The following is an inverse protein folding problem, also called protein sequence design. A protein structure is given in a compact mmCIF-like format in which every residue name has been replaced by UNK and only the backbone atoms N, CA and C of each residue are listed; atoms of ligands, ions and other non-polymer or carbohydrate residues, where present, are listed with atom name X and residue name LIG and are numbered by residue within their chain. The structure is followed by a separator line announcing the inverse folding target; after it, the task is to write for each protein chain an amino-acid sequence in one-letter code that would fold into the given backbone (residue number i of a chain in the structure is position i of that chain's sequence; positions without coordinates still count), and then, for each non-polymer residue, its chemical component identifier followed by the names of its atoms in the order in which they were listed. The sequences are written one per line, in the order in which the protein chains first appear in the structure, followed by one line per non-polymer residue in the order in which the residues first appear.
data_IF_384187117596
#
_entry.id   IF_384187117596
#
_cell.length_a   1.000
_cell.length_b   1.000
_cell.length_c   1.000
_cell.angle_alpha   90.00
_cell.angle_beta   90.00
_cell.angle_gamma   90.00
#
_symmetry.space_group_name_H-M   'P 1'
#
loop_
_entity.id
_entity.type
_entity.pdbx_description
1 polymer ?
#
# COMPACT_ATOMS: atom_id res chain seq x y z
N UNK A 1 -4.10 -17.17 3.67
CA UNK A 1 -4.95 -15.92 3.97
C UNK A 1 -6.35 -15.70 4.43
N UNK A 2 -6.51 -15.51 6.01
CA UNK A 2 -8.00 -15.20 6.44
C UNK A 2 -8.67 -14.29 5.92
N UNK A 3 -8.44 -12.95 5.16
CA UNK A 3 -8.66 -12.31 4.61
C UNK A 3 -8.15 -11.96 3.02
N UNK A 4 -9.08 -11.63 2.11
CA UNK A 4 -8.95 -11.62 0.61
C UNK A 4 -9.46 -10.20 0.20
N UNK A 5 -8.19 -9.30 -0.04
CA UNK A 5 -8.75 -8.10 -0.57
C UNK A 5 -8.39 -8.33 -2.41
N UNK A 6 -9.44 -8.43 -3.13
CA UNK A 6 -9.17 -8.35 -4.68
C UNK A 6 -9.15 -7.02 -5.32
N UNK A 7 -8.02 -6.45 -5.45
CA UNK A 7 -8.66 -5.02 -5.88
C UNK A 7 -8.65 -4.49 -7.11
N UNK A 8 -9.69 -4.25 -7.71
CA UNK A 8 -9.30 -3.67 -9.80
C UNK A 8 -9.49 -2.10 -9.42
N UNK A 9 -8.98 -1.67 -10.42
CA UNK A 9 -9.07 -0.68 -10.71
C UNK A 9 -10.11 0.47 -10.73
N UNK A 10 -10.32 1.52 -10.07
CA UNK A 10 -12.23 1.99 -9.81
C UNK A 10 -13.13 0.93 -9.62
N UNK A 11 -13.04 0.07 -9.24
CA UNK A 11 -14.10 -1.03 -9.27
C UNK A 11 -14.01 -1.85 -7.79
N UNK A 12 -14.91 -1.89 -7.26
CA UNK A 12 -15.11 -2.57 -5.78
C UNK A 12 -15.81 -3.71 -7.03
N UNK A 13 -15.25 -5.41 -6.13
CA UNK A 13 -15.24 -6.66 -6.58
C UNK A 13 -16.41 -6.36 -5.26
N UNK A 14 -17.73 -6.80 -5.62
CA UNK A 14 -18.89 -7.10 -5.39
C UNK A 14 -19.52 -8.77 -5.23
N UNK A 15 -18.38 -9.36 -5.78
CA UNK A 15 -19.05 -11.33 -6.10
C UNK A 15 -18.92 -11.63 -4.88
N UNK A 16 -17.91 -11.38 -3.96
CA UNK A 16 -17.89 -12.25 -2.30
C UNK A 16 -18.37 -11.30 -1.25
N UNK A 17 -18.92 -10.38 -1.52
CA UNK A 17 -19.59 -9.59 -0.20
C UNK A 17 -20.47 -9.87 0.70
N UNK A 18 -20.92 -11.24 0.65
CA UNK A 18 -21.34 -12.48 1.34
C UNK A 18 -20.66 -13.22 2.29
N UNK A 19 -19.54 -13.49 1.87
CA UNK A 19 -18.80 -13.86 2.87
C UNK A 19 -18.09 -13.10 3.93
N UNK A 20 -17.73 -13.92 4.89
CA UNK A 20 -17.29 -13.20 6.86
C UNK A 20 -16.26 -12.64 6.38
N UNK A 21 -15.07 -13.09 5.46
CA UNK A 21 -13.87 -12.59 5.51
C UNK A 21 -13.49 -11.54 4.20
N UNK A 22 -14.64 -11.16 3.27
CA UNK A 22 -15.36 -10.32 2.31
C UNK A 22 -14.23 -8.73 2.87
N UNK A 23 -13.03 -8.21 1.86
CA UNK A 23 -13.20 -6.93 2.00
C UNK A 23 -13.12 -5.84 1.10
N UNK A 24 -13.67 -5.16 1.20
CA UNK A 24 -14.24 -4.18 -0.30
C UNK A 24 -13.11 -3.32 -0.28
N UNK A 25 -12.26 -3.26 -1.68
CA UNK A 25 -11.14 -2.56 -1.76
C UNK A 25 -11.10 -1.92 -3.55
N UNK A 26 -10.61 -0.94 -3.68
CA UNK A 26 -10.40 -0.76 -5.30
C UNK A 26 -9.14 -0.37 -4.95
N UNK A 27 -8.43 -0.02 -6.32
CA UNK A 27 -7.23 0.81 -6.55
C UNK A 27 -7.92 1.89 -7.26
N UNK A 28 -6.92 3.11 -7.24
CA UNK A 28 -7.60 3.98 -7.70
C UNK A 28 -6.33 4.90 -8.15
N UNK A 29 -5.87 5.44 -9.46
CA UNK A 29 -5.05 6.04 -10.29
C UNK A 29 -4.73 5.59 -11.80
N UNK A 30 -5.05 6.42 -12.79
CA UNK A 30 -4.66 6.02 -14.05
C UNK A 30 -3.60 6.90 -14.74
N UNK A 31 -2.76 7.75 -13.79
CA UNK A 31 -1.65 8.42 -14.26
C UNK A 31 -0.42 7.77 -14.80
N UNK A 32 0.25 8.66 -15.55
CA UNK A 32 1.67 7.94 -15.84
C UNK A 32 2.33 7.60 -15.32
N UNK A 33 2.81 8.18 -14.05
CA UNK A 33 3.38 8.11 -13.08
C UNK A 33 3.09 6.78 -11.90
N UNK A 34 2.11 6.27 -11.82
CA UNK A 34 1.72 5.32 -10.92
C UNK A 34 1.09 6.23 -10.06
N UNK A 35 0.91 7.15 -9.37
CA UNK A 35 0.39 7.88 -8.43
C UNK A 35 -0.76 7.05 -8.02
N UNK A 36 -0.48 5.55 -7.15
CA UNK A 36 -1.82 4.81 -6.83
C UNK A 36 -2.04 5.15 -5.58
N UNK A 37 -3.65 4.54 -5.00
CA UNK A 37 -4.00 4.60 -3.70
C UNK A 37 -5.10 3.38 -3.52
N UNK A 38 -4.55 2.13 -2.38
CA UNK A 38 -5.67 1.57 -2.38
C UNK A 38 -6.78 1.64 -1.28
N UNK A 39 -7.97 1.55 -1.46
CA UNK A 39 -8.61 2.38 -0.47
C UNK A 39 -9.29 1.18 -0.12
N UNK A 40 -9.48 0.74 1.17
CA UNK A 40 -9.77 -0.54 1.88
C UNK A 40 -11.08 -0.27 2.58
N UNK A 41 -11.39 -0.93 3.05
CA UNK A 41 -13.19 -0.98 3.56
C UNK A 41 -14.49 0.22 2.41
N UNK A 42 -13.39 0.51 1.48
CA UNK A 42 -14.78 1.41 0.37
C UNK A 42 -16.33 1.07 0.18
N UNK A 43 -16.88 1.97 0.44
CA UNK A 43 -18.27 1.65 -0.21
C UNK A 43 -18.90 2.45 -1.06
N UNK A 44 -18.02 3.36 -1.84
CA UNK A 44 -17.47 3.98 -3.23
C UNK A 44 -16.15 4.38 -3.79
N UNK A 45 -16.08 4.19 -4.76
CA UNK A 45 -15.33 4.55 -5.65
C UNK A 45 -15.36 5.92 -5.64
N UNK A 46 -14.00 6.62 -6.08
CA UNK A 46 -13.76 8.23 -6.15
C UNK A 46 -13.27 7.83 -7.56
N UNK A 47 -13.72 8.19 -8.33
CA UNK A 47 -13.55 8.57 -10.00
C UNK A 47 -12.54 9.51 -10.12
N UNK A 48 -12.71 10.53 -9.34
CA UNK A 48 -11.74 11.90 -9.87
C UNK A 48 -10.18 11.82 -9.78
N UNK A 49 -9.69 12.07 -10.76
CA UNK A 49 -8.16 11.81 -11.45
C UNK A 49 -7.49 12.50 -11.99
N UNK A 50 -5.75 12.14 -12.69
CA UNK A 50 -5.51 13.24 -13.28
C UNK A 50 -4.48 12.04 -14.05
N UNK A 51 -4.96 12.22 -15.14
CA UNK A 51 -3.84 11.45 -16.24
C UNK A 51 -2.39 11.84 -16.61
N UNK A 52 -2.12 13.34 -16.18
CA UNK A 52 -0.83 13.82 -16.60
C UNK A 52 -0.12 13.64 -15.10
N UNK A 53 0.38 13.52 -14.83
CA UNK A 53 1.55 13.26 -13.76
C UNK A 53 0.88 14.63 -12.86
N UNK A 54 0.95 14.14 -11.19
CA UNK A 54 -0.03 15.26 -10.53
C UNK A 54 1.46 15.84 -9.41
N UNK A 55 0.69 16.95 -10.03
CA UNK A 55 1.41 18.10 -8.54
C UNK A 55 0.65 17.99 -6.91
N UNK A 56 1.33 18.10 -6.34
CA UNK A 56 1.09 18.49 -4.89
C UNK A 56 -0.80 17.98 -4.61
N UNK A 57 -0.78 19.32 -5.17
CA UNK A 57 -2.68 20.07 -4.43
C UNK A 57 -2.99 18.64 -5.75
N UNK A 58 -2.61 18.16 -6.69
CA UNK A 58 -3.66 17.00 -7.44
C UNK A 58 -4.37 16.04 -6.10
N UNK A 59 -2.85 15.36 -5.54
CA UNK A 59 -2.57 14.16 -4.68
C UNK A 59 -3.16 14.49 -3.51
N UNK A 60 -2.88 16.04 -3.06
CA UNK A 60 -3.92 15.93 -1.74
C UNK A 60 -5.51 16.04 -1.93
N UNK A 61 -5.81 16.68 -3.02
CA UNK A 61 -7.22 16.54 -3.24
C UNK A 61 -7.69 15.34 -3.66
N UNK A 62 -7.38 14.06 -4.11
CA UNK A 62 -7.73 12.76 -4.32
C UNK A 62 -7.99 12.42 -2.57
N UNK A 63 -6.25 12.19 -1.75
CA UNK A 63 -6.65 11.94 -0.99
C UNK A 63 -7.50 12.23 0.26
N UNK A 64 -7.91 13.56 0.03
CA UNK A 64 -8.81 14.28 0.75
C UNK A 64 -10.60 13.89 0.50
N UNK A 65 -10.74 13.71 -0.54
CA UNK A 65 -11.67 13.04 -1.28
C UNK A 65 -11.84 11.72 -0.59
N UNK A 66 -11.14 10.85 -0.92
CA UNK A 66 -11.00 9.49 0.04
C UNK A 66 -11.41 9.38 1.24
N UNK A 67 -10.46 10.38 2.12
CA UNK A 67 -10.92 10.30 3.30
C UNK A 67 -11.95 10.68 4.36
N UNK A 68 -13.16 11.38 2.83
CA UNK A 68 -14.35 11.84 3.70
C UNK A 68 -15.27 10.68 4.13
N UNK A 69 -15.12 9.54 3.81
CA UNK A 69 -15.89 8.06 4.18
C UNK A 69 -14.58 8.11 5.38
N UNK A 70 -14.88 8.57 6.81
CA UNK A 70 -13.95 7.29 7.90
C UNK A 70 -14.09 5.98 7.90
N UNK A 71 -14.52 5.42 7.67
CA UNK A 71 -14.54 3.86 7.66
C UNK A 71 -13.72 3.34 6.07
N UNK A 72 -12.71 4.23 5.08
CA UNK A 72 -11.89 3.87 4.63
C UNK A 72 -10.68 3.67 5.03
N UNK A 73 -9.62 3.03 4.57
CA UNK A 73 -8.26 2.90 4.96
C UNK A 73 -7.91 3.36 3.64
N UNK A 74 -6.92 4.69 3.72
CA UNK A 74 -6.44 4.70 2.41
C UNK A 74 -4.48 4.40 2.37
N UNK A 75 -4.11 3.73 1.24
CA UNK A 75 -2.89 3.31 1.00
C UNK A 75 -1.84 4.18 0.36
N UNK A 76 -0.97 4.89 0.54
CA UNK A 76 -0.29 5.09 -0.90
C UNK A 76 0.52 3.92 -1.41
N UNK A 77 0.09 3.10 -2.36
CA UNK A 77 0.36 2.26 -3.50
C UNK A 77 1.78 2.26 -3.84
N UNK A 78 2.99 1.89 -3.45
CA UNK A 78 4.15 1.65 -4.16
C UNK A 78 4.75 2.72 -4.59
N UNK A 79 4.82 3.76 -3.46
CA UNK A 79 4.99 5.39 -3.97
C UNK A 79 6.12 5.62 -4.80
N UNK A 80 7.30 4.63 -4.25
CA UNK A 80 8.50 4.63 -4.90
C UNK A 80 8.53 4.05 -7.16
N UNK A 81 7.35 3.50 -6.67
CA UNK A 81 7.42 2.98 -8.86
C UNK A 81 7.15 4.24 -9.31
N UNK A 82 8.09 4.43 -10.12
CA UNK A 82 7.79 5.41 -11.32
C UNK A 82 7.68 7.09 -10.72
N UNK A 83 8.45 7.03 -9.33
CA UNK A 83 8.31 8.39 -8.82
C UNK A 83 6.89 9.13 -8.90
N UNK A 84 5.82 7.63 -8.41
CA UNK A 84 4.13 8.20 -8.63
C UNK A 84 4.23 9.39 -7.08
N UNK A 85 5.07 9.06 -5.98
CA UNK A 85 4.62 10.33 -4.56
C UNK A 85 6.35 10.52 -4.96
N UNK A 86 6.74 11.83 -4.68
CA UNK A 86 8.52 12.33 -4.48
C UNK A 86 8.43 12.04 -2.86
N UNK A 87 9.78 11.71 -2.56
CA UNK A 87 9.74 11.27 -0.94
C UNK A 87 9.74 12.49 -0.25
N UNK A 88 9.90 13.96 -0.80
CA UNK A 88 9.36 15.60 -0.37
C UNK A 88 8.06 15.47 -0.25
N UNK A 89 6.87 15.06 -0.78
CA UNK A 89 5.69 15.13 -0.94
C UNK A 89 4.97 14.04 0.48
N UNK A 90 5.84 13.07 1.11
CA UNK A 90 5.48 12.78 2.43
C UNK A 90 5.81 13.75 3.13
N UNK A 91 6.21 14.31 3.03
CA UNK A 91 6.44 15.84 4.45
C UNK A 91 5.06 16.54 4.82
N UNK A 92 4.25 16.85 2.87
CA UNK A 92 3.13 17.74 3.06
C UNK A 92 1.93 16.83 3.17
N UNK A 93 1.67 15.60 2.60
CA UNK A 93 0.14 15.34 2.30
C UNK A 93 -0.57 14.76 3.41
N UNK A 94 -1.45 14.46 3.51
CA UNK A 94 -2.27 14.25 4.23
C UNK A 94 -3.33 12.73 4.35
N UNK A 95 -4.34 12.80 5.14
CA UNK A 95 -5.28 11.96 4.59
C UNK A 95 -4.82 10.58 4.10
N UNK A 96 -3.95 9.56 4.43
CA UNK A 96 -3.64 8.93 3.99
C UNK A 96 -3.12 8.21 5.59
N UNK A 97 -3.66 6.50 5.71
CA UNK A 97 -3.28 6.24 7.14
C UNK A 97 -1.95 5.04 7.04
N UNK A 98 -1.52 4.51 5.48
CA UNK A 98 -0.55 3.10 5.65
C UNK A 98 0.36 4.28 4.37
N UNK A 99 1.42 3.23 3.98
CA UNK A 99 2.51 3.12 2.71
C UNK A 99 2.13 1.85 2.38
N UNK A 100 2.25 1.13 1.58
CA UNK A 100 2.70 0.24 0.67
C UNK A 100 4.19 0.30 0.85
N UNK A 101 4.70 -0.22 1.90
CA UNK A 101 6.25 -0.50 1.94
C UNK A 101 6.56 -1.44 0.98
N UNK A 102 6.01 -2.70 1.08
CA UNK A 102 6.90 -3.48 0.76
C UNK A 102 5.89 -4.14 -0.81
N UNK A 103 7.17 -3.96 -1.91
CA UNK A 103 6.14 -3.83 -3.39
C UNK A 103 6.82 -4.70 -4.23
N UNK A 104 6.47 -5.96 -5.44
CA UNK A 104 7.38 -6.56 -5.83
C UNK A 104 8.77 -5.48 -6.74
N UNK A 105 8.23 -4.45 -6.78
CA UNK A 105 8.43 -3.39 -8.22
C UNK A 105 9.68 -2.25 -7.21
N UNK A 106 8.86 -2.25 -5.74
CA UNK A 106 9.74 -0.99 -4.94
C UNK A 106 9.37 -1.49 -3.51
N UNK A 107 10.73 -0.99 -3.01
CA UNK A 107 10.47 -1.13 -1.26
C UNK A 107 10.48 0.61 -1.41
N UNK A 108 9.51 0.82 -0.15
CA UNK A 108 9.38 2.67 0.42
C UNK A 108 9.73 3.20 1.24
N UNK A 109 11.01 2.70 1.86
CA UNK A 109 11.68 2.91 3.35
C UNK A 109 11.75 4.65 3.31
N UNK A 110 12.09 5.29 2.04
CA UNK A 110 12.68 6.63 2.54
C UNK A 110 11.30 7.50 2.48
N UNK A 111 10.02 6.93 1.87
CA UNK A 111 9.09 7.63 1.71
C UNK A 111 8.36 7.61 3.08
N UNK A 112 8.21 5.92 3.69
CA UNK A 112 7.55 6.00 5.11
C UNK A 112 8.88 7.08 6.09
N UNK A 113 9.80 7.38 6.44
CA UNK A 113 11.22 7.52 7.17
C UNK A 113 10.51 8.76 6.79
N UNK A 114 10.76 9.66 6.00
CA UNK A 114 9.99 10.70 5.67
C UNK A 114 8.99 11.45 6.50
N UNK A 115 7.93 10.55 6.10
CA UNK A 115 6.91 10.74 6.82
C UNK A 115 6.58 10.92 8.26
N UNK A 116 7.15 9.69 8.75
CA UNK A 116 7.32 9.76 10.35
C UNK A 116 8.30 10.43 10.48
N UNK A 117 9.44 11.32 9.74
CA UNK A 117 10.77 11.93 10.52
C UNK A 117 9.55 13.42 11.00
N UNK A 118 8.61 13.92 9.60
CA UNK A 118 7.60 15.03 9.34
C UNK A 118 6.82 14.59 10.67
N UNK A 119 6.48 13.90 11.59
CA UNK A 119 5.93 13.77 12.51
C UNK A 119 4.36 12.87 12.26
N UNK A 120 4.45 12.21 10.82
CA UNK A 120 2.97 11.76 11.25
C UNK A 120 2.75 10.15 11.68
N UNK A 121 2.03 10.09 11.97
CA UNK A 121 1.43 8.65 12.30
C UNK A 121 0.63 7.22 11.00
N UNK A 122 2.09 7.09 10.24
CA UNK A 122 1.13 6.50 9.02
C UNK A 122 2.43 5.00 9.67
N UNK A 123 1.14 3.68 9.07
CA UNK A 123 1.68 2.39 9.29
C UNK A 123 2.08 1.99 7.53
N UNK A 124 2.57 0.74 7.58
CA UNK A 124 2.59 -0.01 6.75
C UNK A 124 1.86 -1.69 6.09
N UNK A 125 1.74 -1.57 4.84
CA UNK A 125 1.48 -2.70 4.42
C UNK A 125 2.60 -3.19 3.28
N UNK A 126 2.79 -4.44 3.08
CA UNK A 126 3.38 -5.33 2.13
C UNK A 126 2.16 -6.20 1.56
N UNK A 127 2.72 -5.96 0.07
CA UNK A 127 1.35 -6.43 -1.17
C UNK A 127 2.17 -6.99 -1.76
N UNK A 128 1.43 -8.25 -2.31
CA UNK A 128 2.27 -8.86 -4.10
C UNK A 128 2.25 -8.18 -5.44
N UNK A 129 1.11 -7.07 -5.26
CA UNK A 129 0.79 -6.39 -6.30
C UNK A 129 1.08 -7.45 -7.65
N UNK A 130 0.23 -8.50 -7.35
CA UNK A 130 0.49 -10.14 -8.32
C UNK A 130 -0.74 -9.48 -9.43
N UNK A 131 -0.40 -9.39 -10.17
CA UNK A 131 -1.74 -9.42 -11.84
C UNK A 131 -2.01 -10.84 -12.13
N UNK A 132 -0.93 -11.96 -11.82
CA UNK A 132 -1.12 -13.34 -12.28
C UNK A 132 -1.25 -14.21 -10.95
N UNK A 133 -2.63 -14.86 -10.82
CA UNK A 133 -3.28 -15.70 -9.79
C UNK A 133 -2.85 -17.17 -9.70
N UNK A 134 -1.96 -17.55 -11.04
CA UNK A 134 -1.71 -18.76 -11.09
C UNK A 134 -0.37 -18.95 -10.88
N UNK A 135 0.84 -18.00 -10.52
CA UNK A 135 1.85 -17.47 -10.28
C UNK A 135 2.31 -17.79 -9.35
N UNK A 136 2.21 -19.08 -8.57
CA UNK A 136 2.56 -19.67 -6.64
C UNK A 136 3.75 -18.41 -6.38
N UNK A 137 4.80 -18.70 -7.11
CA UNK A 137 6.39 -17.95 -6.82
C UNK A 137 5.99 -16.59 -6.72
N UNK A 138 4.79 -15.85 -7.21
CA UNK A 138 4.75 -14.67 -6.60
C UNK A 138 4.00 -14.30 -5.05
N UNK A 139 3.21 -14.84 -5.53
CA UNK A 139 2.05 -14.84 -4.27
C UNK A 139 2.49 -15.50 -2.72
N UNK A 140 2.03 -14.56 -1.89
CA UNK A 140 2.82 -14.57 -0.50
C UNK A 140 4.02 -14.04 0.06
N UNK A 141 4.57 -13.21 -1.39
CA UNK A 141 5.66 -12.73 -0.54
C UNK A 141 6.26 -11.79 -0.18
N UNK A 142 5.15 -10.76 -0.32
CA UNK A 142 4.84 -9.50 0.56
C UNK A 142 3.56 -10.10 1.24
N UNK A 143 3.11 -9.45 2.30
CA UNK A 143 1.96 -9.55 2.70
C UNK A 143 1.82 -8.91 4.18
N UNK A 144 0.93 -8.24 4.58
CA UNK A 144 0.45 -7.83 5.85
C UNK A 144 0.07 -8.90 7.38
N UNK A 145 0.51 -8.83 7.78
CA UNK A 145 0.16 -9.95 9.19
C UNK A 145 -0.47 -8.83 9.88
N UNK A 146 -1.78 -9.18 10.58
CA UNK A 146 -2.66 -8.52 11.56
C UNK A 146 -2.82 -9.05 12.85
N UNK A 147 -2.11 -8.64 13.72
CA UNK A 147 -2.34 -9.40 15.09
C UNK A 147 -3.67 -9.11 16.01
N UNK A 148 -4.19 -10.54 16.55
CA UNK A 148 -4.99 -10.36 16.92
C UNK A 148 -6.23 -10.98 16.58
N UNK A 149 -7.03 -11.25 16.88
CA UNK A 149 -8.59 -11.90 16.21
C UNK A 149 -9.15 -11.14 15.74
N UNK A 150 -9.73 -11.25 14.50
CA UNK A 150 -10.66 -10.35 13.95
C UNK A 150 -11.73 -10.93 12.80
N UNK A 151 -12.75 -10.90 13.68
CA UNK A 151 -13.92 -11.49 13.71
C UNK A 151 -14.22 -11.74 11.79
N UNK A 152 -14.42 -10.21 11.34
CA UNK A 152 -14.84 -9.88 10.69
C UNK A 152 -14.02 -8.79 10.07
N UNK A 153 -14.52 -8.22 8.74
CA UNK A 153 -13.40 -6.78 8.30
C UNK A 153 -13.25 -5.62 8.46
N UNK A 154 -14.30 -5.32 9.33
CA UNK A 154 -14.37 -3.92 9.79
C UNK A 154 -13.35 -3.92 11.11
N UNK A 155 -13.70 -5.25 11.85
CA UNK A 155 -12.70 -5.28 13.19
C UNK A 155 -10.85 -5.19 12.44
N UNK A 156 -10.89 -6.03 11.24
CA UNK A 156 -9.32 -5.96 10.49
C UNK A 156 -8.88 -4.75 10.16
N UNK A 157 -9.89 -3.63 9.68
CA UNK A 157 -9.73 -2.58 9.51
C UNK A 157 -9.54 -1.81 10.53
N UNK A 158 -10.10 -1.57 11.57
CA UNK A 158 -9.78 -0.94 12.58
C UNK A 158 -8.51 -1.23 13.37
N UNK A 159 -8.07 -2.82 13.03
CA UNK A 159 -6.76 -3.33 14.00
C UNK A 159 -5.46 -2.61 13.05
N UNK A 160 -5.75 -2.76 11.65
CA UNK A 160 -4.82 -1.73 11.01
C UNK A 160 -4.42 -0.08 10.91
N UNK A 161 -5.34 0.28 11.68
CA UNK A 161 -5.61 1.86 11.83
C UNK A 161 -5.22 1.82 12.89
N UNK A 162 -5.12 0.89 13.80
CA UNK A 162 -4.51 1.04 15.51
C UNK A 162 -2.88 0.87 15.05
N UNK A 163 -2.70 0.45 13.60
CA UNK A 163 -1.25 -0.15 13.57
C UNK A 163 -0.68 -1.20 14.03
N UNK A 164 -2.18 -2.21 14.15
CA UNK A 164 -1.60 -3.74 14.94
C UNK A 164 -1.88 -4.78 13.93
N UNK A 165 -0.56 -4.40 12.87
CA UNK A 165 -0.19 -5.31 12.13
C UNK A 165 1.38 -5.10 11.59
N UNK A 166 1.93 -5.89 10.62
CA UNK A 166 3.11 -5.85 10.31
C UNK A 166 2.98 -6.60 9.06
N UNK A 167 4.54 -5.77 8.42
CA UNK A 167 4.38 -5.86 7.10
C UNK A 167 5.91 -7.01 6.98
N UNK A 168 5.67 -8.23 6.32
CA UNK A 168 6.43 -9.05 5.98
C UNK A 168 6.75 -9.95 4.66
N UNK A 169 8.21 -9.60 4.32
CA UNK A 169 8.67 -10.19 3.28
C UNK A 169 9.40 -11.52 3.37
N UNK A 170 8.95 -12.67 2.36
CA UNK A 170 9.57 -13.96 2.90
C UNK A 170 10.45 -14.07 1.10
N UNK A 171 10.93 -14.78 1.44
CA UNK A 171 12.81 -14.83 0.37
C UNK A 171 11.88 -15.22 -0.57
N UNK A 172 11.94 -15.39 -1.48
CA UNK A 172 11.53 -16.08 -2.78
C UNK A 172 12.60 -17.56 -3.07
N UNK A 173 11.64 -18.87 -2.86
CA UNK A 173 12.43 -19.87 -2.57
C UNK A 173 11.91 -20.96 -3.90
N UNK A 174 12.60 -21.62 -4.41
CA UNK A 174 12.07 -21.96 -5.90
C UNK A 174 11.23 -22.87 -5.71
N UNK A 175 10.01 -23.38 -6.53
CA UNK A 175 9.06 -24.55 -6.10
C UNK A 175 8.36 -24.37 -4.62
N UNK A 176 8.81 -23.26 -3.78
CA UNK A 176 7.77 -23.31 -2.72
C UNK A 176 6.34 -23.12 -3.46
N UNK A 177 5.84 -23.95 -2.38
CA UNK A 177 4.04 -24.09 -2.50
C UNK A 177 3.46 -23.06 -1.52
N UNK A 178 2.47 -22.67 -1.94
CA UNK A 178 1.47 -21.66 -1.09
C UNK A 178 1.13 -22.54 0.10
N UNK A 179 0.79 -23.52 0.36
CA UNK A 179 0.64 -23.86 1.96
C UNK A 179 2.26 -24.30 2.48
N UNK A 180 3.37 -24.26 1.99
CA UNK A 180 4.58 -23.97 3.11
C UNK A 180 4.84 -22.71 3.58
N UNK A 181 4.39 -21.47 2.39
CA UNK A 181 4.53 -19.63 2.86
C UNK A 181 3.24 -19.59 3.44
N UNK A 182 1.98 -20.12 3.37
CA UNK A 182 1.51 -20.43 4.48
C UNK A 182 1.21 -20.63 5.98
N UNK A 183 2.21 -22.08 5.99
CA UNK A 183 2.48 -22.21 7.42
C UNK A 183 3.68 -21.91 7.55
N UNK A 184 4.31 -20.92 6.89
CA UNK A 184 5.68 -19.66 7.66
C UNK A 184 5.13 -18.50 8.21
N UNK A 185 3.99 -17.87 7.34
CA UNK A 185 3.28 -16.94 8.13
C UNK A 185 2.36 -17.09 9.09
N UNK A 186 1.98 -18.26 9.57
CA UNK A 186 1.33 -18.37 10.82
C UNK A 186 1.98 -18.84 11.86
N UNK A 187 3.49 -19.40 11.87
CA UNK A 187 4.18 -19.15 12.51
C UNK A 187 5.03 -18.21 13.44
N UNK A 188 4.97 -17.21 12.28
CA UNK A 188 5.56 -15.54 12.33
C UNK A 188 3.89 -14.71 13.61
N UNK A 189 2.93 -15.72 13.57
CA UNK A 189 1.80 -14.82 14.35
C UNK A 189 1.97 -15.16 15.95
N UNK A 190 3.19 -16.21 16.89
CA UNK A 190 3.58 -16.30 17.38
C UNK A 190 5.08 -15.66 17.95
N UNK A 191 5.47 -15.17 16.90
CA UNK A 191 6.84 -14.48 16.79
C UNK A 191 7.49 -13.71 17.95
N UNK A 192 6.48 -12.86 17.78
CA UNK A 192 6.30 -11.38 18.82
C UNK A 192 6.02 -11.92 20.35
N UNK A 193 6.26 -11.91 20.96
CA UNK A 193 5.41 -12.66 22.45
C UNK A 193 5.08 -11.59 23.53
N UNK A 194 5.72 -9.71 22.55
CA UNK A 194 5.59 -8.65 23.68
C UNK A 194 6.42 -7.89 23.19
N UNK A 195 5.27 -6.38 23.10
CA UNK A 195 6.45 -5.10 22.85
C UNK A 195 5.16 -4.13 24.03
N UNK A 196 6.66 -3.51 24.75
CA UNK A 196 5.85 -2.18 25.47
C UNK A 196 6.83 -1.21 25.55
N UNK A 197 6.39 0.20 25.92
CA UNK A 197 6.91 1.37 25.96
C UNK A 197 6.56 1.59 27.37
N UNK A 198 7.40 1.52 28.60
CA UNK A 198 7.53 1.86 29.94
C UNK A 198 9.01 2.79 30.20
N UNK A 199 8.58 3.65 31.41
CA UNK A 199 9.35 4.82 31.26
C UNK A 199 10.18 5.40 30.08
N UNK A 200 9.96 5.55 29.28
CA UNK A 200 10.75 5.77 27.66
C UNK A 200 11.66 4.72 27.31
N UNK A 201 11.30 3.16 27.79
CA UNK A 201 12.42 2.18 27.28
C UNK A 201 11.29 1.44 26.83
N UNK A 202 12.01 1.16 25.42
CA UNK A 202 10.94 0.45 24.05
C UNK A 202 11.52 -1.35 24.88
N UNK A 203 10.51 -2.43 25.19
CA UNK A 203 11.04 -3.41 25.29
C UNK A 203 10.01 -4.83 24.17
N UNK A 204 10.91 -5.43 23.61
CA UNK A 204 10.68 -6.39 22.89
C UNK A 204 11.09 -8.12 23.16
N UNK A 205 9.93 -8.53 23.46
CA UNK A 205 10.13 -10.09 23.48
C UNK A 205 9.90 -11.23 22.00
N UNK A 206 10.77 -12.15 22.09
CA UNK A 206 10.29 -12.82 21.06
C UNK A 206 10.12 -14.48 21.36
N UNK A 207 9.21 -15.40 20.95
CA UNK A 207 9.55 -16.21 21.66
C UNK A 207 10.69 -17.36 21.02
N UNK A 208 11.29 -17.11 20.00
CA UNK A 208 12.54 -17.49 19.44
C UNK A 208 13.69 -16.61 18.85
N UNK A 209 14.95 -16.59 19.14
CA UNK A 209 15.93 -15.78 18.47
C UNK A 209 15.72 -15.43 17.38
N UNK A 210 16.61 -14.28 17.11
CA UNK A 210 16.27 -14.22 15.58
C UNK A 210 18.07 -13.82 14.78
N UNK A 211 18.13 -13.80 13.81
CA UNK A 211 19.17 -13.50 13.26
C UNK A 211 19.74 -12.04 13.26
N UNK A 212 18.87 -11.27 13.37
CA UNK A 212 19.12 -9.64 13.56
C UNK A 212 18.39 -8.88 13.77
N UNK A 213 18.30 -8.23 14.53
CA UNK A 213 17.07 -7.48 15.15
C UNK A 213 17.84 -5.92 15.17
N UNK A 214 16.45 -4.69 14.00
CA UNK A 214 17.42 -3.56 13.78
C UNK A 214 16.37 -2.76 15.09
N UNK A 215 16.72 -1.65 15.37
CA UNK A 215 16.02 -0.06 15.51
C UNK A 215 16.28 1.02 14.97
N UNK A 216 15.19 1.52 14.17
CA UNK A 216 15.39 2.33 13.44
C UNK A 216 14.61 3.89 13.87
N UNK A 217 15.38 4.85 13.85
CA UNK A 217 14.79 6.31 14.92
C UNK A 217 14.88 7.18 13.85
N UNK A 218 14.86 8.33 14.45
CA UNK A 218 14.53 9.67 13.66
C UNK A 218 15.13 10.20 12.19
N UNK A 219 14.79 10.37 11.30
CA UNK A 219 15.41 10.52 9.88
C UNK A 219 15.65 8.84 9.54
N UNK A 220 15.13 8.00 9.55
CA UNK A 220 15.53 6.53 9.14
C UNK A 220 17.02 6.16 9.60
N UNK A 221 17.28 6.77 10.66
CA UNK A 221 18.92 6.06 10.99
C UNK A 221 18.61 5.51 11.82
N UNK A 222 19.76 4.17 11.82
CA UNK A 222 19.37 2.91 12.24
C UNK A 222 20.48 3.35 13.87
N UNK A 223 19.71 3.18 15.07
CA UNK A 223 20.18 3.64 16.13
C UNK A 223 20.83 2.02 17.10
N UNK A 224 19.97 0.75 16.79
CA UNK A 224 20.81 -0.24 17.06
C UNK A 224 20.53 -1.30 16.26
N UNK A 225 21.42 -2.39 16.06
CA UNK A 225 21.72 -3.81 15.52
C UNK A 225 22.29 -5.07 16.34
N UNK A 226 21.84 -5.60 16.79
CA UNK A 226 21.81 -7.35 17.16
C UNK A 226 21.68 -8.06 16.49
N UNK A 227 22.19 -9.33 17.27
CA UNK A 227 21.84 -10.35 16.30
C UNK A 227 21.98 -11.34 17.36
N UNK A 228 21.07 -12.62 16.88
CA UNK A 228 20.95 -14.00 17.55
C UNK A 228 19.89 -13.59 18.78
N UNK A 229 18.89 -13.23 18.92
CA UNK A 229 18.73 -12.51 20.02
C UNK A 229 16.99 -12.75 20.44
N UNK A 230 16.87 -13.27 21.96
CA UNK A 230 14.99 -13.14 21.60
C UNK A 230 14.57 -12.03 22.07
N UNK A 231 15.27 -11.22 22.69
CA UNK A 231 14.60 -10.00 23.49
C UNK A 231 15.92 -8.97 23.66
N UNK A 232 14.89 -7.71 23.57
CA UNK A 232 15.92 -6.05 23.31
C UNK A 232 15.03 -5.56 24.33
N UNK A 233 15.62 -4.20 24.82
CA UNK A 233 15.56 -3.37 25.36
C UNK A 233 16.47 -1.81 24.74
N UNK A 234 15.69 -0.98 24.68
CA UNK A 234 16.25 0.06 24.09
C UNK A 234 15.80 1.29 24.78
N UNK A 235 16.55 2.33 25.09
CA UNK A 235 15.75 3.69 25.20
C UNK A 235 15.65 4.35 24.14
N UNK A 236 13.82 5.27 24.18
CA UNK A 236 12.90 6.01 23.29
C UNK A 236 13.89 7.31 23.83
N UNK A 237 14.74 7.86 23.10
CA UNK A 237 15.22 9.34 23.02
C UNK A 237 14.50 10.54 23.07
N UNK A 238 14.20 11.52 23.84
CA UNK A 238 13.59 12.50 23.17
C UNK A 238 13.60 13.20 22.29
N UNK A 239 14.56 13.03 21.38
CA UNK A 239 15.12 13.76 20.24
C UNK A 239 14.42 12.48 18.68
N UNK A 240 13.97 11.45 19.40
CA UNK A 240 13.45 10.39 18.56
C UNK A 240 11.84 10.86 18.59
N UNK A 241 11.41 11.20 17.16
CA UNK A 241 9.40 11.27 16.82
C UNK A 241 9.09 9.91 16.95
N UNK A 242 9.57 9.10 16.58
CA UNK A 242 9.83 7.66 16.36
C UNK A 242 10.29 6.78 16.36
N UNK A 243 10.16 5.27 16.67
CA UNK A 243 10.96 4.08 16.78
C UNK A 243 10.60 3.08 15.70
N UNK A 244 10.76 2.45 14.84
CA UNK A 244 10.21 1.28 14.22
C UNK A 244 11.21 0.20 14.20
N UNK A 245 11.55 -1.01 14.16
CA UNK A 245 12.01 -2.00 14.64
C UNK A 245 11.89 -3.50 13.07
N UNK A 246 12.72 -3.60 12.91
CA UNK A 246 12.88 -4.71 11.55
C UNK A 246 13.77 -6.09 12.40
N UNK A 247 13.07 -6.85 11.84
CA UNK A 247 13.68 -8.34 12.11
C UNK A 247 14.18 -8.97 10.92
N UNK A 248 15.23 -9.77 11.45
CA UNK A 248 15.28 -10.46 10.28
C UNK A 248 15.74 -11.96 11.02
N UNK A 249 15.19 -12.76 10.11
CA UNK A 249 15.17 -14.28 10.25
C UNK A 249 16.04 -15.14 9.50
N UNK A 250 16.40 -16.18 10.08
CA UNK A 250 17.82 -17.50 9.65
C UNK A 250 17.18 -17.63 8.20
N UNK A 251 16.22 -17.73 7.84
CA UNK A 251 15.68 -18.44 6.53
C UNK A 251 15.68 -17.14 5.56
N UNK A 252 16.14 -16.07 5.69
CA UNK A 252 15.44 -14.56 5.24
C UNK A 252 14.40 -13.84 5.24
N UNK A 253 13.90 -14.70 5.97
CA UNK A 253 12.76 -13.60 5.95
C UNK A 253 12.34 -12.67 6.88
N UNK A 254 11.57 -11.32 6.93
CA UNK A 254 12.22 -10.40 7.27
C UNK A 254 10.44 -9.57 7.58
N UNK A 255 10.77 -9.05 8.66
CA UNK A 255 9.46 -8.13 9.25
C UNK A 255 9.73 -6.56 9.44
N UNK A 256 8.50 -5.79 9.10
CA UNK A 256 8.96 -4.68 9.67
C UNK A 256 7.71 -3.98 10.52
N UNK A 257 8.10 -3.61 11.56
CA UNK A 257 7.44 -3.37 12.63
C UNK A 257 6.56 -2.09 12.19
N UNK A 258 5.64 -1.92 12.13
CA UNK A 258 4.81 -0.36 12.67
C UNK A 258 5.05 0.06 13.68
N UNK A 259 5.55 1.76 13.42
CA UNK A 259 6.73 2.43 14.58
C UNK A 259 5.52 2.85 15.80
N UNK A 260 6.81 2.90 16.66
CA UNK A 260 6.39 3.36 18.27
C UNK A 260 6.27 4.82 17.78
N UNK A 261 5.16 5.49 18.57
CA UNK A 261 5.31 7.07 18.37
C UNK A 261 5.41 7.45 19.87
N UNK A 262 6.36 9.16 20.37
CA UNK A 262 6.38 9.16 21.35
C UNK A 262 4.76 10.02 21.48
N UNK A 263 3.89 10.12 22.74
CA UNK A 263 3.28 11.09 22.64
C UNK A 263 3.51 12.44 23.32
N UNK A 264 3.60 13.06 22.06
CA UNK A 264 3.90 14.27 22.32
C UNK A 264 2.91 14.84 22.36
N UNK A 265 2.49 15.45 23.85
CA UNK A 265 1.43 16.41 24.61
C UNK A 265 1.00 16.81 23.47
N UNK A 266 -0.86 17.07 23.17
CA UNK A 266 -1.41 17.39 21.98
C UNK A 266 -0.98 19.00 21.67
N UNK A 267 -0.19 19.41 22.17
CA UNK A 267 0.08 20.93 22.01
C UNK A 267 0.79 21.51 20.67
N UNK A 268 0.97 20.49 19.94
CA UNK A 268 1.75 20.51 18.44
C UNK A 268 0.57 20.21 17.36
N UNK A 269 -0.56 21.27 17.76
CA UNK A 269 -1.54 21.32 16.51
C UNK A 269 -0.96 22.08 15.48
N UNK A 270 0.13 22.38 14.93
CA UNK A 270 0.57 23.39 14.20
C UNK A 270 0.57 22.71 12.23
N UNK A 271 0.28 21.16 12.75
CA UNK A 271 0.33 20.22 11.54
C UNK A 271 -0.97 20.32 10.58
N UNK A 272 -2.16 20.55 11.01
CA UNK A 272 -3.27 20.65 10.41
C UNK A 272 -3.07 22.08 9.55
N UNK A 273 -2.78 22.99 9.70
CA UNK A 273 -3.13 23.82 9.09
C UNK A 273 -2.21 24.34 7.65
N UNK A 274 -1.35 23.47 7.36
CA UNK A 274 -0.81 23.20 6.46
C UNK A 274 -1.61 22.45 5.33
N UNK A 275 -2.46 21.63 5.62
CA UNK A 275 -3.18 20.38 4.48
C UNK A 275 -4.13 21.29 4.05
N UNK A 276 -5.19 22.37 4.87
CA UNK A 276 -6.22 22.87 4.66
C UNK A 276 -6.19 23.36 3.35
N UNK A 277 -4.54 24.88 3.81
CA UNK A 277 -4.37 25.60 2.73
C UNK A 277 -3.52 25.10 1.30
N UNK A 278 -3.33 23.64 1.33
CA UNK A 278 -3.13 22.56 0.11
C UNK A 278 -4.39 22.28 -0.61
N UNK A 279 -5.56 22.48 -0.10
CA UNK A 279 -6.72 21.57 -1.09
C UNK A 279 -7.69 22.61 -1.49
N UNK A 280 -7.31 23.82 -2.66
CA UNK A 280 -8.06 24.53 -3.43
C UNK A 280 -8.24 24.08 -4.59
N UNK A 281 -9.08 23.70 -5.06
CA UNK A 281 -9.81 23.62 -6.51
C UNK A 281 -8.88 24.08 -7.41
N UNK A 282 -9.01 25.93 -6.99
CA UNK A 282 -8.63 26.87 -8.00
C UNK A 282 -7.03 26.78 -8.27
N UNK A 283 -6.64 25.91 -7.85
CA UNK A 283 -4.86 25.68 -8.23
C UNK A 283 -4.69 24.10 -8.78
N UNK A 284 -6.29 23.79 -9.69
CA UNK A 284 -6.12 22.74 -10.65
C UNK A 284 -6.51 23.51 -11.91
N UNK A 285 -5.47 22.65 -12.77
CA UNK A 285 -5.96 24.10 -14.21
C UNK A 285 -6.46 23.21 -14.83
N UNK A 286 -8.07 23.79 -15.00
CA UNK A 286 -8.85 23.03 -15.90
C UNK A 286 -8.65 22.63 -17.25
N UNK A 287 -7.86 23.75 -17.71
CA UNK A 287 -7.44 23.75 -19.06
C UNK A 287 -6.85 22.40 -19.55
N UNK A 288 -5.72 22.16 -18.58
CA UNK A 288 -4.79 20.63 -18.61
C UNK A 288 -5.94 19.51 -18.58
N UNK A 289 -6.63 19.60 -18.05
CA UNK A 289 -7.74 18.36 -17.22
C UNK A 289 -8.78 18.31 -18.48
N UNK A 290 -9.15 19.40 -19.20
CA UNK A 290 -9.92 19.02 -20.02
C UNK A 290 -9.13 18.95 -21.90
N UNK A 291 -7.66 19.33 -21.64
CA UNK A 291 -7.02 18.74 -23.16
C UNK A 291 -6.83 17.14 -22.14
N UNK A 292 -6.90 16.41 -21.19
CA UNK A 292 -6.54 15.56 -20.91
C UNK A 292 -7.27 14.48 -21.11
N UNK A 293 -8.61 14.98 -20.92
CA UNK A 293 -10.28 14.33 -21.14
C UNK A 293 -10.54 14.49 -23.24
N UNK A 294 -10.17 15.27 -23.11
CA UNK A 294 -10.31 15.48 -25.05
C UNK A 294 -9.36 14.30 -25.54
N UNK A 295 -8.16 14.54 -25.19
CA UNK A 295 -6.82 13.39 -25.55
C UNK A 295 -7.12 12.02 -25.28
N UNK A 296 -7.82 11.50 -24.46
CA UNK A 296 -8.26 10.22 -23.70
C UNK A 296 -9.69 10.06 -25.15
N UNK A 297 -10.82 10.65 -25.07
CA UNK A 297 -11.69 10.49 -26.11
C UNK A 297 -11.64 10.35 -27.80
N UNK A 298 -10.38 11.01 -27.88
CA UNK A 298 -9.37 11.08 -29.02
C UNK A 298 -8.78 9.78 -29.34
N UNK A 299 -8.19 9.47 -28.14
CA UNK A 299 -7.41 8.27 -28.30
C UNK A 299 -8.37 6.72 -28.46
N UNK A 300 -9.49 6.59 -27.49
CA UNK A 300 -10.74 5.96 -27.47
C UNK A 300 -11.31 5.55 -28.67
N UNK A 301 -11.64 6.90 -29.11
CA UNK A 301 -11.96 6.77 -30.13
C UNK A 301 -11.71 6.20 -31.65
N UNK A 302 -10.11 6.49 -31.94
CA UNK A 302 -9.25 5.94 -32.77
C UNK A 302 -8.79 4.58 -32.53
N UNK A 303 -8.74 3.93 -31.11
CA UNK A 303 -8.61 2.83 -31.16
C UNK A 303 -9.99 1.53 -31.52
N UNK A 304 -11.04 2.31 -31.32
CA UNK A 304 -12.61 1.34 -31.83
C UNK A 304 -12.17 1.59 -33.19
N UNK A 305 -12.09 2.96 -33.96
CA UNK A 305 -11.77 2.69 -35.41
C UNK A 305 -10.62 1.75 -35.59
N UNK A 306 -9.77 1.33 -35.45
CA UNK A 306 -9.09 0.62 -35.86
C UNK A 306 -9.69 -0.70 -35.77
N UNK A 307 -10.12 -1.01 -34.16
CA UNK A 307 -10.58 -2.19 -34.29
C UNK A 307 -11.96 -2.92 -35.43
N UNK A 308 -12.72 -1.42 -35.63
CA UNK A 308 -13.56 -1.96 -36.76
C UNK A 308 -13.20 -1.64 -37.86
N UNK A 309 -12.40 -1.28 -38.55
CA UNK A 309 -11.29 -1.50 -39.51
C UNK A 309 -10.73 -2.63 -40.09
N UNK A 310 -10.03 -3.52 -38.77
CA UNK A 310 -9.23 -4.66 -38.68
C UNK A 310 -10.73 -5.41 -38.77
N UNK A 311 -11.62 -5.44 -38.42
CA UNK A 311 -12.61 -6.17 -38.06
C UNK A 311 -13.47 -6.85 -39.54
N UNK A 312 -13.60 -5.28 -40.23
CA UNK A 312 -14.04 -5.13 -41.67
C UNK A 312 -13.11 -5.91 -42.60
N UNK A 313 -12.01 -5.88 -42.56
CA UNK A 313 -10.80 -6.61 -43.43
C UNK A 313 -10.99 -7.97 -43.37
N UNK A 314 -11.33 -8.10 -42.30
CA UNK A 314 -11.76 -9.84 -41.79
C UNK A 314 -13.01 -10.34 -42.56
N UNK A 315 -14.03 -9.69 -42.36
CA UNK A 315 -15.09 -10.34 -42.81
C UNK A 315 -14.90 -10.02 -44.54
N UNK A 316 -14.26 -9.14 -45.06
CA UNK A 316 -13.85 -8.98 -46.45
C UNK A 316 -13.26 -10.25 -47.38
N UNK A 317 -12.06 -10.75 -45.76
CA UNK A 317 -11.14 -12.14 -46.50
C UNK A 317 -11.94 -13.33 -46.62
N UNK A 318 -13.12 -13.04 -45.15
CA UNK A 318 -14.03 -14.62 -45.41
C UNK A 318 -14.70 -14.37 -46.80
N UNK A 319 -15.24 -13.48 -47.15
CA UNK A 319 -16.03 -13.28 -48.38
C UNK A 319 -15.03 -14.27 -49.96
N UNK A 320 -14.13 -13.82 -50.33
CA UNK A 320 -13.24 -13.80 -50.65
C UNK A 320 -13.12 -15.63 -50.70
N UNK A 321 -13.19 -16.21 -49.36
CA UNK A 321 -12.54 -17.46 -49.72
C UNK A 321 -13.94 -18.48 -49.58
N UNK A 322 -15.38 -17.97 -49.35
CA UNK A 322 -16.43 -19.07 -50.10
C UNK A 322 -17.17 -18.54 -51.55
N UNK A 323 -16.33 -17.99 -52.58
CA UNK A 323 -16.20 -17.93 -53.54
C UNK A 323 -15.76 -18.96 -54.56
N UNK A 324 -14.90 -19.47 -54.30
CA UNK A 324 -13.90 -20.80 -55.08
C UNK A 324 -14.76 -22.21 -54.52
N UNK A 325 -15.53 -22.85 -54.69
CA UNK A 325 -16.03 -24.17 -54.92
C UNK A 325 -17.22 -23.89 -56.23
N UNK A 326 -15.85 -24.83 -57.14
CA UNK A 326 -16.70 -25.76 -58.40
C UNK A 326 -16.70 -25.32 -59.29
N UNK A 327 -15.99 -25.26 -60.75
CA UNK A 327 -16.32 -25.65 -61.41
C UNK A 327 -15.05 -26.77 -62.29
#
# INVERSE_FOLDING_TARGET
HTFHALSQYHKIDTFNKEKQNYVPVYEHGYNLKKTHQLVIGAKRVVWKDYIFPQTLHNKQFILHEMAKDTNNLVVLNHPAVRSGYDVNDLKLLHYYDHIELLNPSAQSFAHWDTALTAGKKIFVVGNDDNHNIFNDNAIGRFTTLIFGAASDSKKMIDRMKKGQSVAVWLPQIHNETLESKRSKLLNLHSLISGISLIDSMLAINLSKSVAEIRVIGHHGKLKLKQRNISSLTFPFSQNDAYLRVELYLEDGTKLYLNPIFRDIAEGNQGRNLIATNYISRDRTNPLMESFALASMIGIFVSVRNVKKRKNMRIKDMNIDTTGMSLG
#
